data_IF_978428960691
#
_entry.id   IF_978428960691
#
_cell.length_a   1.000
_cell.length_b   1.000
_cell.length_c   1.000
_cell.angle_alpha   90.00
_cell.angle_beta   90.00
_cell.angle_gamma   90.00
#
_symmetry.space_group_name_H-M   'P 1'
#
loop_
_entity.id
_entity.type
_entity.pdbx_description
1 polymer ?
#
# COMPACT_ATOMS: atom_id res chain seq x y z
N UNK A 1 40.66 -6.52 9.02
CA UNK A 1 38.92 -6.25 8.54
C UNK A 1 38.49 -6.85 9.47
N UNK A 2 37.81 -7.69 10.44
CA UNK A 2 37.24 -8.24 11.32
C UNK A 2 37.19 -6.83 12.57
N UNK A 3 38.00 -6.06 12.62
CA UNK A 3 37.88 -4.94 13.68
C UNK A 3 37.13 -4.03 12.95
N UNK A 4 37.28 -3.63 11.85
CA UNK A 4 36.40 -2.46 11.10
C UNK A 4 34.89 -3.25 11.27
N UNK A 5 34.49 -4.60 10.95
CA UNK A 5 33.19 -4.88 11.11
C UNK A 5 32.73 -4.56 12.41
N UNK A 6 33.39 -4.91 13.61
CA UNK A 6 33.29 -5.27 15.06
C UNK A 6 32.29 -3.81 15.45
N UNK A 7 33.71 -2.49 14.87
CA UNK A 7 32.90 -1.50 15.30
C UNK A 7 31.68 -1.03 14.08
N UNK A 8 31.46 -1.57 13.25
CA UNK A 8 30.37 -0.86 12.99
C UNK A 8 29.05 -1.54 13.27
N UNK A 9 29.14 -3.33 13.60
CA UNK A 9 28.00 -3.84 14.10
C UNK A 9 27.29 -3.16 16.06
N UNK A 10 28.68 -2.42 16.36
CA UNK A 10 28.29 -1.54 17.70
C UNK A 10 27.88 -0.32 17.57
N UNK A 11 27.71 0.26 16.16
CA UNK A 11 27.22 1.31 15.70
C UNK A 11 25.34 1.27 15.86
N UNK A 12 25.13 2.20 17.15
CA UNK A 12 23.51 2.09 17.59
C UNK A 12 22.68 2.53 16.24
N UNK A 13 22.12 1.93 15.41
CA UNK A 13 21.59 2.13 14.02
C UNK A 13 20.17 2.51 15.02
N UNK A 14 19.65 4.36 14.81
CA UNK A 14 18.13 4.59 16.05
C UNK A 14 17.11 3.87 14.72
N UNK A 15 16.08 3.47 15.51
CA UNK A 15 15.08 3.08 14.30
C UNK A 15 14.88 3.85 13.93
N UNK A 16 14.46 3.25 12.28
CA UNK A 16 13.83 4.35 11.45
C UNK A 16 12.64 4.97 11.64
N UNK A 17 12.44 5.97 12.24
CA UNK A 17 10.98 6.03 12.91
C UNK A 17 10.02 6.25 11.55
N UNK A 18 10.65 7.25 10.92
CA UNK A 18 9.96 7.08 9.45
C UNK A 18 8.96 5.65 8.99
N UNK A 19 9.71 4.73 9.00
CA UNK A 19 9.66 3.32 8.51
C UNK A 19 8.86 2.75 9.34
N UNK A 20 8.98 2.74 10.89
CA UNK A 20 8.06 2.38 11.73
C UNK A 20 6.90 2.99 11.86
N UNK A 21 6.49 4.43 11.60
CA UNK A 21 5.36 4.68 11.38
C UNK A 21 4.21 4.44 10.42
N UNK A 22 5.29 4.12 9.06
CA UNK A 22 4.19 3.54 8.16
C UNK A 22 3.70 1.88 8.80
N UNK A 23 4.67 1.36 8.98
CA UNK A 23 4.21 0.06 9.82
C UNK A 23 2.96 -0.27 10.68
N UNK A 24 3.51 0.55 11.57
CA UNK A 24 2.00 1.40 12.67
C UNK A 24 0.75 1.51 11.98
N UNK A 25 1.04 2.48 11.07
CA UNK A 25 -0.41 2.88 10.34
C UNK A 25 -0.91 1.73 9.57
N UNK A 26 -0.18 0.90 8.66
CA UNK A 26 -0.77 -0.38 8.08
C UNK A 26 -1.33 -1.29 9.11
N UNK A 27 -0.73 -1.77 10.29
CA UNK A 27 -0.91 -2.65 11.24
C UNK A 27 -2.63 -2.00 12.00
N UNK A 28 -2.58 -0.76 11.90
CA UNK A 28 -4.01 -0.10 12.67
C UNK A 28 -4.93 -0.34 11.91
N UNK A 29 -4.60 -0.05 10.49
CA UNK A 29 -5.77 0.34 9.27
C UNK A 29 -6.26 -0.87 9.33
N UNK A 30 -5.58 -2.23 9.34
CA UNK A 30 -5.85 -3.70 9.21
C UNK A 30 -6.62 -4.01 10.40
N UNK A 31 -6.17 -3.62 11.47
CA UNK A 31 -7.00 -4.26 12.79
C UNK A 31 -8.00 -3.76 12.60
N UNK A 32 -8.53 -2.18 12.10
CA UNK A 32 -9.79 -1.21 12.03
C UNK A 32 -10.80 -2.15 10.96
N UNK A 33 -9.83 -2.24 9.90
CA UNK A 33 -10.89 -3.27 9.35
C UNK A 33 -11.29 -4.74 9.08
N UNK A 34 -10.38 -5.11 9.95
CA UNK A 34 -10.67 -6.85 10.62
C UNK A 34 -11.93 -6.69 11.40
N UNK A 35 -11.82 -5.24 12.29
CA UNK A 35 -13.47 -5.37 13.34
C UNK A 35 -14.64 -4.96 12.57
N UNK A 36 -14.33 -4.21 11.67
CA UNK A 36 -15.49 -3.29 10.83
C UNK A 36 -15.89 -5.10 10.26
N UNK A 37 -15.16 -5.05 9.25
CA UNK A 37 -15.35 -6.74 8.64
C UNK A 37 -16.00 -7.43 9.34
N UNK A 38 -15.49 -7.59 10.43
CA UNK A 38 -16.42 -9.10 11.29
C UNK A 38 -17.96 -8.59 11.51
N UNK A 39 -18.33 -7.68 12.17
CA UNK A 39 -19.21 -7.20 12.09
C UNK A 39 -19.97 -6.90 10.90
N UNK A 40 -20.01 -6.92 9.56
CA UNK A 40 -20.28 -6.81 8.19
C UNK A 40 -20.37 -7.55 7.34
N UNK A 41 -19.77 -9.10 7.65
CA UNK A 41 -19.81 -10.33 7.08
C UNK A 41 -18.47 -9.48 5.64
N UNK A 42 -17.39 -8.61 5.97
CA UNK A 42 -16.84 -8.37 4.99
C UNK A 42 -14.99 -9.44 5.10
N UNK A 43 -14.82 -9.69 4.29
CA UNK A 43 -13.24 -10.49 4.06
C UNK A 43 -12.30 -9.40 4.00
N UNK A 44 -11.32 -9.33 4.70
CA UNK A 44 -10.32 -8.50 4.88
C UNK A 44 -9.10 -9.40 5.06
N UNK A 45 -8.26 -8.74 3.51
CA UNK A 45 -6.89 -9.75 3.12
C UNK A 45 -5.64 -8.80 3.28
N UNK A 46 -4.55 -8.88 4.51
CA UNK A 46 -3.32 -7.85 4.14
C UNK A 46 -2.37 -8.38 3.87
N UNK A 47 -1.39 -7.13 2.95
CA UNK A 47 -0.52 -7.59 2.21
C UNK A 47 -0.38 -8.94 0.74
N UNK A 48 -1.55 -8.17 0.16
CA UNK A 48 -1.95 -9.51 -0.72
C UNK A 48 -0.40 -9.49 -1.93
N UNK A 49 -0.24 -10.51 -2.23
CA UNK A 49 1.17 -10.49 -3.11
C UNK A 49 0.21 -10.83 -5.03
N UNK A 50 0.18 -9.74 -5.57
CA UNK A 50 -0.49 -9.98 -7.00
C UNK A 50 1.09 -10.68 -8.27
N UNK A 51 1.16 -11.61 -8.96
CA UNK A 51 1.95 -11.43 -10.01
C UNK A 51 1.94 -9.89 -10.76
N UNK A 52 3.06 -9.74 -11.12
CA UNK A 52 3.57 -8.81 -12.23
C UNK A 52 4.35 -9.11 -13.61
N UNK A 53 3.72 -9.74 -14.47
CA UNK A 53 4.36 -10.16 -15.63
C UNK A 53 4.89 -9.17 -16.61
N UNK A 54 4.70 -7.91 -16.49
CA UNK A 54 4.87 -6.96 -17.21
C UNK A 54 5.98 -6.43 -16.54
N UNK A 55 6.72 -6.05 -15.81
CA UNK A 55 7.49 -5.59 -15.11
C UNK A 55 8.38 -6.65 -14.12
N UNK A 56 7.80 -8.02 -14.49
CA UNK A 56 9.25 -9.15 -13.81
C UNK A 56 8.89 -9.25 -12.18
N UNK A 57 7.81 -9.97 -11.56
CA UNK A 57 8.07 -10.58 -10.35
C UNK A 57 7.12 -10.05 -9.50
N UNK A 58 6.24 -10.07 -8.28
CA UNK A 58 5.02 -9.85 -7.41
C UNK A 58 4.77 -7.90 -7.31
N UNK A 59 3.87 -7.95 -7.25
CA UNK A 59 3.38 -6.19 -6.36
C UNK A 59 2.46 -6.23 -5.26
N UNK A 60 2.78 -5.96 -4.11
CA UNK A 60 2.70 -6.14 -2.85
C UNK A 60 0.97 -4.94 -2.82
N UNK A 61 -0.43 -5.22 -2.56
CA UNK A 61 -0.77 -4.23 -1.88
C UNK A 61 -1.30 -4.36 -0.41
N UNK A 62 -1.38 -3.63 0.06
CA UNK A 62 -1.03 -2.91 1.47
C UNK A 62 -2.51 -3.95 2.19
N UNK A 63 -4.16 -3.38 1.47
CA UNK A 63 -5.27 -4.21 1.94
C UNK A 63 -5.90 -4.33 1.01
N UNK A 64 -6.73 -5.67 0.98
CA UNK A 64 -8.01 -5.46 0.11
C UNK A 64 -8.72 -5.84 0.91
N UNK A 65 -10.06 -5.42 0.60
CA UNK A 65 -11.56 -5.39 1.47
C UNK A 65 -12.65 -5.62 0.38
N UNK A 66 -13.41 -7.13 0.65
CA UNK A 66 -13.99 -7.73 -0.42
C UNK A 66 -15.43 -7.79 0.68
N UNK A 67 -16.32 -7.24 0.14
CA UNK A 67 -17.71 -7.68 0.96
C UNK A 67 -18.86 -7.34 -0.16
N UNK A 68 -19.99 -7.89 -0.55
CA UNK A 68 -20.90 -8.54 -1.68
C UNK A 68 -20.71 -8.48 -2.62
N UNK A 69 -20.77 -7.33 -3.51
CA UNK A 69 -20.08 -7.63 -4.78
C UNK A 69 -19.25 -6.38 -5.17
N UNK A 70 -18.81 -5.91 -4.22
CA UNK A 70 -17.88 -5.11 -4.12
C UNK A 70 -16.37 -5.11 -3.39
N UNK A 71 -15.10 -4.81 -4.21
CA UNK A 71 -14.20 -4.86 -3.55
C UNK A 71 -13.47 -3.14 -3.58
N UNK A 72 -12.71 -3.00 -2.13
CA UNK A 72 -11.39 -2.21 -2.12
C UNK A 72 -10.22 -2.76 -2.20
N UNK A 73 -9.55 -1.63 -2.56
CA UNK A 73 -7.84 -2.17 -2.81
C UNK A 73 -7.71 -0.78 -2.23
N UNK A 74 -6.88 -1.01 -1.42
CA UNK A 74 -6.30 0.09 -0.38
C UNK A 74 -4.68 0.01 -0.57
N UNK A 75 -4.05 1.23 -0.61
CA UNK A 75 -3.00 1.88 -0.54
C UNK A 75 -2.85 2.69 0.66
N UNK A 76 -2.06 2.29 1.37
CA UNK A 76 -2.16 3.24 2.57
C UNK A 76 -0.38 3.62 2.52
N UNK A 77 -0.84 5.11 2.91
CA UNK A 77 0.47 6.08 2.89
C UNK A 77 0.64 7.06 4.38
N UNK A 78 1.94 6.58 4.85
CA UNK A 78 2.00 7.74 6.06
C UNK A 78 2.93 8.79 5.31
N UNK A 79 2.50 9.79 5.68
CA UNK A 79 3.52 11.19 5.40
C UNK A 79 3.46 12.57 5.98
N UNK A 80 4.65 12.81 6.94
CA UNK A 80 4.69 14.06 7.85
C UNK A 80 3.95 15.30 6.88
N UNK A 81 3.75 16.41 7.75
CA UNK A 81 3.31 17.40 7.01
C UNK A 81 1.35 17.17 6.70
N UNK A 82 0.91 17.91 5.77
CA UNK A 82 -0.26 17.83 5.17
C UNK A 82 -0.42 17.25 3.46
N UNK A 83 -0.75 17.27 2.94
CA UNK A 83 -1.01 16.99 1.67
C UNK A 83 -2.52 17.67 0.87
N UNK A 84 -2.56 17.44 -0.40
CA UNK A 84 -3.73 17.78 -1.13
C UNK A 84 -3.57 17.19 -2.11
N UNK A 85 -5.04 16.61 -2.94
CA UNK A 85 -4.79 16.49 -4.32
C UNK A 85 -4.97 17.33 -5.37
N UNK A 86 -4.30 17.44 -6.25
CA UNK A 86 -4.28 18.48 -7.26
C UNK A 86 -5.66 17.97 -8.17
N UNK A 87 -5.93 18.63 -8.98
CA UNK A 87 -7.01 18.84 -10.32
C UNK A 87 -6.32 17.31 -10.88
N UNK A 88 -5.37 17.03 -11.25
CA UNK A 88 -4.73 16.37 -11.93
C UNK A 88 -4.62 15.01 -11.38
N UNK A 89 -4.95 14.69 -10.06
CA UNK A 89 -5.76 13.35 -9.10
C UNK A 89 -3.53 13.32 -8.78
N UNK A 90 -2.96 14.33 -8.86
CA UNK A 90 -1.54 14.21 -7.99
C UNK A 90 -1.67 14.40 -6.62
N UNK A 91 -1.23 13.65 -5.51
CA UNK A 91 -1.00 13.55 -4.20
C UNK A 91 0.36 14.87 -4.18
N UNK A 92 0.03 15.74 -3.37
CA UNK A 92 1.64 16.81 -3.34
C UNK A 92 1.49 16.88 -1.59
N UNK A 93 2.59 16.80 -1.34
CA UNK A 93 2.90 16.58 -0.03
C UNK A 93 3.61 17.87 0.62
N UNK A 94 3.10 18.24 1.31
CA UNK A 94 3.52 20.24 2.10
C UNK A 94 4.45 19.43 3.26
N UNK A 95 6.07 19.40 3.45
CA UNK A 95 6.59 18.95 4.41
C UNK A 95 6.85 20.46 5.70
N UNK A 96 6.92 19.67 6.35
CA UNK A 96 6.64 20.65 7.78
C UNK A 96 7.83 21.93 7.84
N UNK A 97 8.97 20.93 6.79
CA UNK A 97 10.66 22.18 6.47
C UNK A 97 10.35 23.09 5.17
N UNK A 98 8.78 23.55 4.52
CA UNK A 98 8.51 24.27 3.65
C UNK A 98 8.79 23.24 2.10
N UNK A 99 9.22 22.59 2.28
CA UNK A 99 9.54 21.91 0.60
C UNK A 99 8.45 20.78 0.66
N UNK A 100 8.30 21.05 -0.62
CA UNK A 100 6.52 19.90 -1.58
C UNK A 100 7.64 18.77 -2.12
N UNK A 101 6.37 17.78 -1.93
CA UNK A 101 7.31 16.65 -3.02
C UNK A 101 5.68 16.16 -3.82
N UNK A 102 5.61 15.85 -4.83
CA UNK A 102 5.03 15.39 -5.42
C UNK A 102 4.93 13.98 -5.66
N UNK A 103 3.43 12.84 -5.02
CA UNK A 103 3.68 11.39 -5.40
C UNK A 103 2.87 11.15 -7.19
N UNK A 104 3.13 11.78 -7.76
CA UNK A 104 1.78 11.65 -8.98
C UNK A 104 1.70 10.50 -9.36
N UNK A 105 2.44 9.44 -9.06
CA UNK A 105 2.09 7.98 -9.98
C UNK A 105 1.31 6.98 -8.97
N UNK A 106 1.05 7.60 -7.29
CA UNK A 106 0.64 7.07 -6.54
C UNK A 106 -0.86 6.20 -6.87
N UNK A 107 -1.62 6.99 -7.74
CA UNK A 107 -2.77 6.81 -8.07
C UNK A 107 -3.08 6.15 -9.08
N UNK A 108 -1.90 5.86 -9.97
CA UNK A 108 -2.07 4.89 -11.47
C UNK A 108 -1.48 3.67 -10.81
N UNK A 109 -0.38 3.73 -10.09
CA UNK A 109 0.13 2.42 -9.64
C UNK A 109 -1.11 1.75 -8.64
N UNK A 110 -1.89 2.69 -8.18
CA UNK A 110 -3.45 1.67 -7.18
C UNK A 110 -4.24 1.24 -8.26
N UNK A 111 -4.67 1.96 -9.28
CA UNK A 111 -5.74 1.95 -10.27
C UNK A 111 -5.20 0.57 -10.90
N UNK A 112 -3.53 0.30 -11.24
CA UNK A 112 -3.16 -0.48 -12.14
C UNK A 112 -3.23 -1.74 -11.27
N UNK A 113 -3.13 -1.79 -10.39
CA UNK A 113 -3.01 -3.20 -9.32
C UNK A 113 -4.63 -3.55 -8.95
N UNK A 114 -5.16 -2.51 -8.92
CA UNK A 114 -6.92 -2.72 -9.06
C UNK A 114 -7.18 -3.77 -9.85
N UNK A 115 -6.67 -2.85 -11.40
CA UNK A 115 -6.97 -3.68 -13.06
C UNK A 115 -6.67 -5.11 -12.72
N UNK A 116 -5.27 -5.42 -12.52
CA UNK A 116 -4.73 -6.47 -12.60
C UNK A 116 -5.71 -7.70 -11.72
N UNK A 117 -5.96 -7.14 -10.44
CA UNK A 117 -6.83 -8.22 -9.52
C UNK A 117 -8.26 -8.46 -10.01
N UNK A 118 -8.60 -7.60 -10.42
CA UNK A 118 -10.13 -7.94 -11.09
C UNK A 118 -9.41 -8.84 -12.26
N UNK A 119 -8.79 -8.72 -13.56
CA UNK A 119 -8.25 -9.44 -14.18
C UNK A 119 -8.09 -10.60 -13.72
N UNK A 120 -7.10 -10.97 -13.05
CA UNK A 120 -7.14 -12.31 -11.97
C UNK A 120 -8.15 -13.09 -11.64
N UNK A 121 -9.61 -11.75 -11.06
CA UNK A 121 -10.94 -12.98 -10.53
C UNK A 121 -11.13 -13.43 -11.44
N UNK A 122 -11.58 -12.31 -12.66
CA UNK A 122 -12.48 -12.96 -14.11
C UNK A 122 -12.13 -14.19 -14.57
N UNK A 123 -10.56 -14.20 -14.70
CA UNK A 123 -10.38 -15.48 -15.35
C UNK A 123 -10.23 -16.96 -15.00
N UNK A 124 -10.53 -16.31 -13.30
CA UNK A 124 -10.51 -17.70 -12.58
C UNK A 124 -12.01 -18.06 -12.44
N UNK A 125 -12.60 -17.01 -12.32
CA UNK A 125 -14.39 -17.67 -12.29
C UNK A 125 -14.92 -17.73 -13.77
N UNK A 126 -14.25 -17.45 -14.68
CA UNK A 126 -14.77 -17.69 -15.97
C UNK A 126 -15.80 -16.41 -16.72
N UNK A 127 -15.29 -15.47 -16.23
CA UNK A 127 -16.55 -14.42 -16.53
C UNK A 127 -15.93 -13.55 -17.60
N UNK A 128 -15.60 -13.57 -19.06
CA UNK A 128 -15.46 -13.19 -20.31
C UNK A 128 -15.95 -11.53 -19.87
N UNK A 129 -15.05 -10.62 -20.11
CA UNK A 129 -15.28 -9.12 -19.61
C UNK A 129 -16.33 -8.53 -20.84
N UNK A 130 -17.87 -8.66 -20.06
CA UNK A 130 -18.96 -8.30 -20.92
C UNK A 130 -19.25 -7.37 -20.41
N UNK A 131 -19.45 -5.97 -19.76
CA UNK A 131 -19.22 -4.95 -19.68
C UNK A 131 -18.30 -3.80 -19.71
#
# INVERSE_FOLDING_TARGET
>A
QRWKWWRERRRHHPPDEIHRAGELAEQRLAKISRAAGKKNGWHIFESVRIPDVEQGGKREIDLVIVGGNTMLVVEQKHWSGSFEINADEEFIQHRKNGTTHNHSTVNQRIARKSRMLVAMHNERVGKDDGV
#
